data_IF_931358788999
#
_entry.id   IF_931358788999
#
_cell.length_a   1.000
_cell.length_b   1.000
_cell.length_c   1.000
_cell.angle_alpha   90.00
_cell.angle_beta   90.00
_cell.angle_gamma   90.00
#
_symmetry.space_group_name_H-M   'P 1'
#
loop_
_entity.id
_entity.type
_entity.pdbx_description
1 polymer ?
#
# COMPACT_ATOMS: atom_id res chain seq x y z
N UNK A 1 11.27 7.19 -13.40
CA UNK A 1 10.03 6.12 -13.31
C UNK A 1 10.27 5.20 -11.78
N UNK A 2 8.93 5.80 -10.65
CA UNK A 2 9.74 4.62 -9.42
C UNK A 2 8.55 3.78 -9.11
N UNK A 3 9.10 2.39 -8.71
CA UNK A 3 7.85 1.19 -8.21
C UNK A 3 8.20 1.18 -6.88
N UNK A 4 7.00 0.56 -6.28
CA UNK A 4 6.94 0.42 -4.96
C UNK A 4 7.38 -0.84 -4.91
N UNK A 5 8.57 -1.00 -4.43
CA UNK A 5 9.27 -2.08 -3.96
C UNK A 5 9.10 -2.42 -2.06
N UNK A 6 8.74 -3.63 -1.30
CA UNK A 6 8.77 -4.21 -0.35
C UNK A 6 10.06 -4.16 -0.25
N UNK A 7 11.15 -4.33 1.09
CA UNK A 7 11.98 -5.00 1.08
C UNK A 7 11.77 -5.52 2.84
N UNK A 8 11.74 -6.70 2.65
CA UNK A 8 11.71 -7.84 4.05
C UNK A 8 13.02 -7.81 4.92
N UNK A 9 13.66 -7.13 5.48
CA UNK A 9 14.67 -7.08 7.20
C UNK A 9 13.57 -7.31 8.04
N UNK A 10 13.91 -8.90 8.56
CA UNK A 10 13.70 -9.49 9.72
C UNK A 10 14.72 -8.74 10.77
N UNK A 11 14.59 -7.85 12.01
CA UNK A 11 15.01 -7.11 12.55
C UNK A 11 15.11 -7.99 13.97
N UNK A 12 15.66 -9.22 14.10
CA UNK A 12 15.64 -10.23 15.50
C UNK A 12 16.48 -9.27 16.28
N UNK A 13 16.09 -8.22 17.60
CA UNK A 13 16.60 -7.66 18.36
C UNK A 13 17.18 -9.03 19.74
N UNK A 14 18.31 -9.94 19.65
CA UNK A 14 18.55 -10.74 20.46
C UNK A 14 19.08 -9.60 21.45
N UNK A 15 19.36 -10.57 22.96
CA UNK A 15 20.41 -9.41 23.54
C UNK A 15 21.51 -10.48 23.91
N UNK A 16 22.72 -10.20 22.62
CA UNK A 16 23.87 -10.78 22.59
C UNK A 16 24.27 -10.16 21.12
N UNK A 17 23.34 -9.37 20.79
CA UNK A 17 24.31 -9.01 19.08
C UNK A 17 23.18 -8.65 17.86
N UNK A 18 23.13 -7.72 17.34
CA UNK A 18 21.91 -7.87 16.10
C UNK A 18 22.27 -8.26 15.13
N UNK A 19 21.87 -9.61 14.90
CA UNK A 19 21.46 -9.99 13.10
C UNK A 19 20.50 -9.48 12.50
N UNK A 20 20.98 -9.09 11.53
CA UNK A 20 20.13 -8.61 10.11
C UNK A 20 20.30 -9.91 9.63
N UNK A 21 19.07 -10.02 9.30
CA UNK A 21 18.52 -10.76 7.90
C UNK A 21 18.86 -9.79 6.78
N UNK A 22 19.85 -10.28 5.72
CA UNK A 22 20.26 -9.66 4.61
C UNK A 22 19.14 -9.75 3.12
N UNK A 23 19.20 -8.72 2.56
CA UNK A 23 18.08 -8.53 1.65
C UNK A 23 18.25 -9.36 0.74
N UNK A 24 17.17 -10.40 0.65
CA UNK A 24 17.36 -11.50 -0.22
C UNK A 24 15.88 -11.96 -0.80
N UNK A 25 15.23 -10.67 -1.10
CA UNK A 25 13.67 -10.87 -1.50
C UNK A 25 13.25 -9.70 -1.96
N UNK A 26 12.98 -9.25 -2.77
CA UNK A 26 12.15 -8.25 -3.10
C UNK A 26 11.06 -8.47 -3.38
N UNK A 27 9.73 -7.88 -2.69
CA UNK A 27 8.50 -8.00 -3.02
C UNK A 27 7.62 -6.48 -3.91
N UNK A 28 7.80 -6.75 -5.44
CA UNK A 28 7.19 -5.59 -6.08
C UNK A 28 5.65 -5.86 -5.06
N UNK A 29 5.07 -4.71 -4.62
CA UNK A 29 4.11 -4.47 -3.97
C UNK A 29 3.16 -4.54 -5.01
N UNK A 30 3.11 -3.76 -6.24
CA UNK A 30 2.25 -3.17 -7.34
C UNK A 30 2.58 -4.01 -8.36
N UNK A 31 1.75 -4.98 -8.95
CA UNK A 31 1.50 -5.95 -10.21
C UNK A 31 1.67 -5.34 -11.52
N UNK A 32 1.69 -3.88 -11.04
CA UNK A 32 1.48 -3.18 -12.59
C UNK A 32 3.23 -3.07 -13.31
N UNK A 33 3.12 -3.01 -14.68
CA UNK A 33 4.37 -3.28 -15.68
C UNK A 33 3.94 -2.27 -16.35
N UNK A 34 2.88 -1.10 -16.38
CA UNK A 34 3.27 0.25 -16.58
C UNK A 34 4.45 1.09 -16.69
N UNK A 35 4.41 1.91 -17.22
CA UNK A 35 5.62 2.95 -16.91
C UNK A 35 5.31 4.10 -16.13
N UNK A 36 4.23 3.57 -15.68
CA UNK A 36 3.83 4.85 -14.63
C UNK A 36 4.56 5.41 -13.56
N UNK A 37 4.19 6.69 -12.46
CA UNK A 37 5.30 6.75 -11.78
C UNK A 37 4.40 6.11 -9.97
N UNK A 38 4.98 5.50 -9.17
CA UNK A 38 4.42 5.10 -7.98
C UNK A 38 4.99 5.72 -7.19
N UNK A 39 4.81 5.87 -5.84
CA UNK A 39 5.68 7.00 -4.46
C UNK A 39 3.91 7.12 -3.33
N UNK A 40 4.92 7.61 -2.61
CA UNK A 40 4.47 7.98 -1.20
C UNK A 40 3.58 6.31 -0.20
N UNK A 41 4.21 5.72 -0.29
CA UNK A 41 4.23 3.83 0.14
C UNK A 41 3.66 4.56 1.74
N UNK A 42 2.50 3.59 2.32
CA UNK A 42 2.50 3.62 3.55
C UNK A 42 1.81 1.87 4.33
N UNK A 43 2.37 1.87 4.99
CA UNK A 43 2.27 0.37 5.58
C UNK A 43 1.66 0.25 7.17
N UNK A 44 0.88 -1.04 7.06
CA UNK A 44 0.89 -0.77 8.74
C UNK A 44 0.23 -2.57 8.98
N UNK A 45 0.40 -3.33 10.05
CA UNK A 45 0.41 -4.52 10.32
C UNK A 45 -1.17 -4.88 11.08
N UNK A 46 -1.73 -5.88 10.83
CA UNK A 46 -2.89 -6.72 11.22
C UNK A 46 -2.74 -7.08 12.25
N UNK A 47 -3.42 -7.94 12.93
CA UNK A 47 -3.46 -8.31 14.81
C UNK A 47 -2.79 -10.03 13.80
N UNK A 48 -2.97 -10.20 13.07
CA UNK A 48 -2.54 -11.67 11.97
C UNK A 48 -1.29 -11.79 11.55
N UNK A 49 -0.46 -10.57 11.63
CA UNK A 49 0.83 -10.03 10.91
C UNK A 49 0.83 -10.49 9.20
N UNK A 50 -0.20 -10.34 8.66
CA UNK A 50 -0.89 -9.60 7.34
C UNK A 50 -0.24 -8.37 7.42
N UNK A 51 0.08 -7.66 6.61
CA UNK A 51 0.18 -6.51 6.56
C UNK A 51 -0.35 -5.93 5.24
N UNK A 52 -1.35 -4.47 5.53
CA UNK A 52 -1.60 -3.63 4.36
C UNK A 52 -0.60 -2.39 3.96
N UNK A 53 -0.94 -2.31 2.80
CA UNK A 53 0.23 -1.33 2.17
C UNK A 53 -0.49 -0.30 0.65
N UNK A 54 -0.30 1.33 0.98
CA UNK A 54 -0.80 1.79 0.26
C UNK A 54 -0.39 2.68 -0.49
N UNK A 55 -0.32 2.81 -1.68
CA UNK A 55 0.45 4.16 -2.53
C UNK A 55 0.06 4.70 -3.20
N UNK A 56 0.31 6.19 -4.02
CA UNK A 56 -0.25 6.19 -4.92
C UNK A 56 0.31 6.41 -6.26
N UNK A 57 -0.40 5.84 -6.84
CA UNK A 57 -0.63 5.22 -8.48
C UNK A 57 -0.56 6.18 -9.73
N UNK A 58 0.22 6.22 -10.69
CA UNK A 58 -0.05 6.83 -11.62
C UNK A 58 -0.54 6.40 -12.94
N UNK A 59 -1.00 4.94 -12.91
CA UNK A 59 -1.24 3.81 -13.92
C UNK A 59 -2.63 4.26 -14.85
N UNK A 60 -3.44 5.19 -14.18
CA UNK A 60 -4.40 5.36 -15.13
C UNK A 60 -4.22 7.41 -15.05
N UNK A 61 -2.94 7.57 -15.93
CA UNK A 61 -3.05 8.78 -15.75
C UNK A 61 -3.26 10.16 -15.21
N UNK A 62 -3.95 9.91 -14.02
CA UNK A 62 -3.50 10.81 -12.57
C UNK A 62 -3.16 9.78 -11.54
N UNK A 63 -3.26 10.56 -10.36
CA UNK A 63 -2.43 10.05 -9.02
C UNK A 63 -4.05 9.22 -8.05
N UNK A 64 -3.89 7.82 -8.18
CA UNK A 64 -4.74 7.49 -7.44
C UNK A 64 -4.61 6.67 -6.41
N UNK A 65 -5.26 6.24 -5.74
CA UNK A 65 -4.95 5.49 -4.38
C UNK A 65 -4.96 3.79 -4.48
N UNK A 66 -3.76 3.32 -4.08
CA UNK A 66 -4.18 1.72 -4.28
C UNK A 66 -4.26 1.23 -2.79
N UNK A 67 -4.02 -0.06 -2.88
CA UNK A 67 -3.51 -0.94 -1.82
C UNK A 67 -3.09 -2.63 -2.21
N UNK A 68 -2.72 -3.02 -1.53
CA UNK A 68 -2.11 -4.49 -1.41
C UNK A 68 -2.10 -5.61 -0.35
N UNK A 69 -2.95 -6.49 0.34
CA UNK A 69 -2.53 -7.13 1.69
C UNK A 69 -1.48 -8.01 1.00
N UNK A 70 -0.85 -8.08 2.19
CA UNK A 70 0.47 -9.35 1.95
C UNK A 70 0.38 -9.84 3.20
N UNK A 71 0.23 -11.50 3.10
CA UNK A 71 0.11 -12.45 4.07
C UNK A 71 1.24 -12.49 4.95
N UNK A 72 1.45 -13.14 6.00
CA UNK A 72 2.76 -13.54 6.65
C UNK A 72 4.06 -14.05 5.82
N UNK A 73 3.49 -14.57 5.29
CA UNK A 73 4.37 -16.17 4.22
C UNK A 73 4.89 -14.75 2.96
N UNK A 74 4.25 -13.38 3.08
CA UNK A 74 5.32 -12.49 1.78
C UNK A 74 4.15 -12.89 0.45
N UNK A 75 3.03 -13.55 0.97
CA UNK A 75 1.91 -13.47 -0.90
C UNK A 75 0.87 -12.42 -0.84
N UNK A 76 1.23 -12.43 -2.05
CA UNK A 76 -0.39 -11.00 -2.02
C UNK A 76 -1.80 -11.56 -2.37
N UNK A 77 -2.30 -10.81 -1.65
CA UNK A 77 -3.96 -11.30 -1.40
C UNK A 77 -4.77 -11.05 -2.84
N UNK A 78 -4.34 -11.37 -3.88
CA UNK A 78 -5.16 -11.05 -4.84
C UNK A 78 -4.65 -9.66 -5.89
N UNK A 79 -5.43 -9.39 -6.49
CA UNK A 79 -4.77 -7.87 -7.53
C UNK A 79 -4.64 -6.95 -6.73
N UNK A 80 -4.13 -6.09 -7.02
CA UNK A 80 -3.83 -4.73 -6.55
C UNK A 80 -5.36 -3.49 -6.47
N UNK A 81 -5.73 -3.13 -5.27
CA UNK A 81 -7.17 -2.25 -5.38
C UNK A 81 -6.85 -0.74 -5.41
N UNK A 82 -7.85 -0.15 -6.44
CA UNK A 82 -8.35 1.05 -6.28
C UNK A 82 -8.83 1.52 -4.95
N UNK A 83 -8.97 2.67 -4.19
CA UNK A 83 -9.48 3.01 -3.11
C UNK A 83 -10.18 3.67 -3.56
N UNK A 84 -10.06 4.66 -4.04
CA UNK A 84 -10.51 6.20 -4.63
C UNK A 84 -11.40 5.20 -5.66
N UNK A 85 -12.85 5.88 -5.61
CA UNK A 85 -13.84 6.27 -6.90
C UNK A 85 -13.97 7.20 -7.50
N UNK A 86 -13.35 7.94 -8.07
CA UNK A 86 -13.15 8.92 -8.88
C UNK A 86 -13.30 8.69 -10.19
N UNK A 87 -14.57 9.59 -10.97
CA UNK A 87 -14.48 8.86 -12.60
C UNK A 87 -13.77 10.28 -13.23
N UNK A 88 -13.36 11.40 -12.85
CA UNK A 88 -13.19 12.54 -13.67
C UNK A 88 -11.68 13.17 -13.07
N UNK A 89 -10.62 12.03 -13.27
CA UNK A 89 -9.44 11.81 -13.07
C UNK A 89 -9.04 12.75 -11.99
N UNK A 90 -9.44 12.67 -10.99
CA UNK A 90 -8.88 14.28 -10.04
C UNK A 90 -7.80 13.62 -9.31
N UNK A 91 -7.24 14.47 -8.41
CA UNK A 91 -5.67 14.14 -7.94
C UNK A 91 -5.97 13.26 -6.26
N UNK A 92 -5.56 12.50 -6.33
CA UNK A 92 -5.69 11.37 -5.31
C UNK A 92 -4.16 11.33 -4.18
N UNK A 93 -4.00 11.37 -2.97
CA UNK A 93 -2.42 11.67 -2.53
C UNK A 93 -2.62 11.37 -0.53
N UNK A 94 -1.47 11.14 -0.48
CA UNK A 94 -0.94 11.13 1.19
C UNK A 94 -2.12 10.41 1.48
N UNK A 95 -1.86 8.86 1.48
CA UNK A 95 -2.91 7.89 2.06
C UNK A 95 -2.03 7.32 3.54
N UNK A 96 -3.12 7.19 4.61
CA UNK A 96 -2.77 6.72 5.81
C UNK A 96 -3.56 5.43 5.75
N UNK A 97 -3.25 4.60 6.21
CA UNK A 97 -3.84 3.43 6.28
C UNK A 97 -3.48 2.60 8.04
N UNK A 98 -4.61 2.33 8.86
CA UNK A 98 -4.38 1.76 10.71
C UNK A 98 -5.25 0.54 10.33
N UNK A 99 -4.93 -0.93 11.15
CA UNK A 99 -5.82 -1.95 11.20
C UNK A 99 -7.21 -1.15 11.94
N UNK A 100 -8.23 -1.94 11.13
CA UNK A 100 -9.61 -1.73 12.12
C UNK A 100 -10.55 -3.06 12.24
N UNK A 101 -9.80 -3.96 13.14
CA UNK A 101 -10.38 -5.09 13.83
C UNK A 101 -10.55 -5.90 12.26
N UNK A 102 -10.99 -7.60 13.20
CA UNK A 102 -11.32 -8.73 12.53
C UNK A 102 -10.39 -8.63 11.24
N UNK A 103 -9.52 -8.43 10.68
CA UNK A 103 -8.71 -8.00 9.72
C UNK A 103 -8.87 -7.46 8.66
N UNK A 104 -9.57 -6.14 9.23
CA UNK A 104 -9.89 -5.43 8.11
C UNK A 104 -9.24 -4.49 8.50
N UNK A 105 -8.74 -2.85 7.41
CA UNK A 105 -7.97 -1.98 7.40
C UNK A 105 -8.48 -0.65 7.29
N UNK A 106 -8.48 0.95 8.17
CA UNK A 106 -8.75 1.65 7.47
C UNK A 106 -8.04 2.96 6.45
N UNK A 107 -8.62 3.13 5.85
CA UNK A 107 -7.61 4.29 4.98
C UNK A 107 -8.12 5.50 4.85
N UNK A 108 -7.11 6.40 4.71
CA UNK A 108 -7.74 7.55 4.69
C UNK A 108 -6.23 7.71 3.58
N UNK A 109 -6.96 9.07 3.18
CA UNK A 109 -6.26 10.10 2.17
C UNK A 109 -6.94 11.09 1.54
N UNK A 110 -6.01 12.38 0.90
CA UNK A 110 -6.49 13.69 0.47
C UNK A 110 -6.58 13.46 -0.72
N UNK A 111 -8.25 14.01 -1.17
CA UNK A 111 -8.66 14.11 -1.99
C UNK A 111 -9.15 15.58 -2.87
N UNK A 112 -9.27 15.50 -3.83
CA UNK A 112 -9.03 16.86 -4.86
C UNK A 112 -10.33 17.04 -5.41
N UNK A 113 -10.85 16.55 -5.14
CA UNK A 113 -12.42 16.56 -6.25
C UNK A 113 -13.06 17.88 -5.08
N UNK A 114 -13.55 18.61 -5.64
CA UNK A 114 -14.79 19.80 -5.18
C UNK A 114 -16.19 19.26 -5.33
N UNK A 115 -16.72 19.01 -4.44
CA UNK A 115 -18.22 18.98 -4.15
C UNK A 115 -18.64 17.48 -4.22
N UNK A 116 -18.12 16.88 -5.27
CA UNK A 116 -19.01 15.57 -5.69
C UNK A 116 -18.62 14.68 -5.06
N UNK A 117 -19.03 13.89 -3.61
CA UNK A 117 -18.59 13.20 -2.70
C UNK A 117 -19.82 12.36 -3.07
N UNK A 118 -19.84 11.29 -3.97
CA UNK A 118 -20.99 9.74 -3.86
C UNK A 118 -20.98 9.69 -2.00
N UNK A 119 -21.98 9.64 -1.42
CA UNK A 119 -22.01 8.92 0.08
C UNK A 119 -22.38 7.74 -0.34
N UNK A 120 -21.02 6.87 0.48
CA UNK A 120 -20.88 5.72 0.73
C UNK A 120 -20.48 4.89 0.06
N UNK A 121 -19.54 3.30 0.30
CA UNK A 121 -18.94 2.42 -0.38
C UNK A 121 -20.19 1.31 -1.34
#
# INVERSE_FOLDING_TARGET
MYKIVLFFCLLQLYTAGVSYSTDTYDIPVSIDNSLSDQYNPRLTSGSGGNIAVTWTDKRNGNSDIYCQIIDTSGVKSGSNRRLNDDLNSTIQLEAAVVPFGEGNYMAVWRDYRNGDYPFGP
#
